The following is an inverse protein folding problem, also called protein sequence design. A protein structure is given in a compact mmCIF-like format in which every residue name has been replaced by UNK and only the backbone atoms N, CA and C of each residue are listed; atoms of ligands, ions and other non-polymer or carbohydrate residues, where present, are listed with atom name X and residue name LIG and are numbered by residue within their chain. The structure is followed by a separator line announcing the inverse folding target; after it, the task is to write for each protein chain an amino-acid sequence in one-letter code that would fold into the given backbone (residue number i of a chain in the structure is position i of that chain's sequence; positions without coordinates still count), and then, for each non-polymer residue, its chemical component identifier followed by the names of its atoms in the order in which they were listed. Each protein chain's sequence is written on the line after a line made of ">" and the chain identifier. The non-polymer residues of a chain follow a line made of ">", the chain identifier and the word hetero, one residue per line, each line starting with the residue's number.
data_IF_520364949302
#
_entry.id   IF_520364949302
#
_cell.length_a   1.000
_cell.length_b   1.000
_cell.length_c   1.000
_cell.angle_alpha   90.00
_cell.angle_beta   90.00
_cell.angle_gamma   90.00
#
_symmetry.space_group_name_H-M   'P 1'
#
loop_
_entity.id
_entity.type
_entity.pdbx_description
1 polymer ?
#
# COMPACT_ATOMS: atom_id res chain seq x y z
N UNK A 1 -24.92 -9.45 -14.84
CA UNK A 1 -23.90 -7.96 -13.90
C UNK A 1 -22.57 -7.56 -14.93
N UNK A 2 -22.69 -6.54 -15.17
CA UNK A 2 -21.17 -5.74 -16.17
C UNK A 2 -20.45 -5.80 -14.62
N UNK A 3 -19.07 -5.79 -14.43
CA UNK A 3 -18.13 -5.81 -13.33
C UNK A 3 -18.26 -4.22 -13.30
N UNK A 4 -18.32 -3.49 -12.69
CA UNK A 4 -17.93 -2.37 -12.55
C UNK A 4 -16.76 -2.54 -12.13
N UNK A 5 -15.41 -1.66 -13.78
CA UNK A 5 -14.27 -1.85 -14.03
C UNK A 5 -13.77 -0.63 -12.47
N UNK A 6 -13.05 -1.17 -11.33
CA UNK A 6 -12.75 -0.39 -10.62
C UNK A 6 -11.36 0.76 -11.35
N UNK A 7 -10.95 2.00 -10.84
CA UNK A 7 -9.99 2.50 -11.42
C UNK A 7 -9.11 2.26 -10.60
N UNK A 8 -7.77 2.94 -10.83
CA UNK A 8 -6.75 2.44 -9.72
C UNK A 8 -6.70 2.74 -8.45
N UNK A 9 -7.19 3.86 -8.51
CA UNK A 9 -7.61 5.27 -6.95
C UNK A 9 -8.17 4.07 -5.59
N UNK A 10 -9.66 3.18 -6.95
CA UNK A 10 -10.50 2.49 -5.98
C UNK A 10 -9.45 1.08 -5.48
N UNK A 11 -8.77 0.55 -6.55
CA UNK A 11 -8.15 -1.06 -6.37
C UNK A 11 -7.03 -0.33 -5.46
N UNK A 12 -6.61 0.59 -5.18
CA UNK A 12 -5.17 1.17 -4.30
C UNK A 12 -6.05 1.38 -2.67
N UNK A 13 -6.87 1.84 -2.48
CA UNK A 13 -8.20 2.07 -1.63
C UNK A 13 -8.72 0.41 -0.99
N UNK A 14 -8.40 -0.59 -2.21
CA UNK A 14 -8.82 -2.04 -1.34
C UNK A 14 -7.92 -2.81 -1.41
N UNK A 15 -6.63 -2.49 -1.89
CA UNK A 15 -5.06 -2.85 -1.20
C UNK A 15 -4.94 -2.24 0.25
N UNK A 16 -4.95 -1.45 0.48
CA UNK A 16 -4.44 -0.74 1.52
C UNK A 16 -5.86 -1.39 2.50
N UNK A 17 -7.44 -1.23 2.48
CA UNK A 17 -8.08 -1.96 3.17
C UNK A 17 -8.17 -3.65 3.65
N UNK A 18 -7.47 -4.28 2.35
CA UNK A 18 -6.81 -5.79 3.01
C UNK A 18 -5.74 -5.78 3.84
N UNK A 19 -4.74 -4.84 3.91
CA UNK A 19 -3.31 -4.79 4.25
C UNK A 19 -3.32 -4.52 5.77
N UNK A 20 -4.45 -3.61 6.01
CA UNK A 20 -4.32 -2.67 7.30
C UNK A 20 -5.90 -2.44 8.00
N UNK A 21 -6.01 -2.52 8.83
CA UNK A 21 -7.26 -2.29 10.20
C UNK A 21 -7.15 -0.69 10.17
N UNK A 22 -8.30 -0.25 9.86
CA UNK A 22 -8.06 1.56 9.68
C UNK A 22 -9.35 1.89 10.85
N UNK A 23 -8.64 3.04 11.55
CA UNK A 23 -10.13 3.97 12.18
C UNK A 23 -11.21 4.68 11.29
N UNK A 24 -11.86 5.46 12.31
CA UNK A 24 -12.76 6.24 10.93
C UNK A 24 -12.68 7.11 10.77
N UNK A 25 -11.35 7.59 10.37
CA UNK A 25 -10.33 8.69 10.20
C UNK A 25 -9.47 8.03 9.08
N UNK A 26 -9.20 7.27 8.96
CA UNK A 26 -8.57 6.02 7.94
C UNK A 26 -7.13 6.32 8.14
N UNK A 27 -6.75 6.57 9.44
CA UNK A 27 -5.45 6.10 10.30
C UNK A 27 -5.39 4.30 10.40
N UNK A 28 -3.85 3.65 10.52
CA UNK A 28 -3.44 2.99 10.60
C UNK A 28 -3.72 1.99 11.94
N UNK A 29 -4.36 1.11 12.30
CA UNK A 29 -4.94 0.46 14.16
C UNK A 29 -4.14 -0.70 13.59
N UNK A 30 -3.57 -1.27 12.89
CA UNK A 30 -2.83 -2.59 12.98
C UNK A 30 -3.08 -3.04 11.43
N UNK A 31 -2.23 -4.34 11.48
CA UNK A 31 -2.10 -5.17 9.87
C UNK A 31 -3.53 -6.32 10.17
N UNK A 32 -4.16 -5.94 9.36
CA UNK A 32 -5.59 -7.54 8.88
C UNK A 32 -4.20 -8.57 8.49
N UNK A 33 -3.52 -9.35 9.72
CA UNK A 33 -2.93 -10.29 9.66
C UNK A 33 -3.50 -11.36 11.37
N UNK A 34 -4.00 -12.44 11.45
CA UNK A 34 -4.13 -13.13 12.23
C UNK A 34 -3.45 -12.72 13.45
N UNK A 35 -2.38 -12.42 13.81
CA UNK A 35 -1.51 -12.74 14.71
C UNK A 35 -1.38 -11.30 15.02
N UNK A 36 -2.02 -9.96 13.91
CA UNK A 36 -1.66 -8.49 14.60
C UNK A 36 0.03 -7.91 14.83
N UNK A 37 1.00 -9.34 14.40
CA UNK A 37 2.09 -8.99 14.92
C UNK A 37 3.18 -7.91 14.48
N UNK A 38 2.56 -7.11 13.77
CA UNK A 38 3.45 -6.05 13.06
C UNK A 38 2.66 -4.86 13.17
N UNK A 39 3.27 -3.74 13.63
CA UNK A 39 3.43 -2.13 13.96
C UNK A 39 3.70 -1.55 12.19
N UNK A 40 2.89 -1.00 11.53
CA UNK A 40 3.07 -0.21 10.67
C UNK A 40 3.04 1.10 10.91
N UNK A 41 3.89 2.16 10.98
CA UNK A 41 3.74 3.44 10.63
C UNK A 41 3.15 4.13 9.61
N UNK A 42 3.63 3.59 8.91
CA UNK A 42 2.60 4.72 7.03
C UNK A 42 3.00 3.39 6.16
N UNK A 43 2.13 3.79 5.46
CA UNK A 43 1.54 3.36 4.44
C UNK A 43 1.69 4.08 2.77
N UNK A 44 2.50 3.80 2.64
CA UNK A 44 2.24 5.16 0.90
C UNK A 44 2.24 3.76 -0.50
N UNK A 45 0.78 4.39 -1.29
CA UNK A 45 0.75 3.64 -2.77
C UNK A 45 0.33 4.52 -3.16
N UNK A 46 1.64 4.44 -4.53
CA UNK A 46 1.56 5.05 -5.91
C UNK A 46 0.33 4.20 -6.75
N UNK A 47 -0.31 5.14 -7.50
CA UNK A 47 -1.09 4.89 -8.80
C UNK A 47 -0.91 6.23 -9.72
N UNK A 48 -1.48 5.61 -11.37
CA UNK A 48 -1.62 6.56 -12.45
C UNK A 48 -2.26 8.10 -11.89
N UNK A 49 -2.93 7.91 -10.85
CA UNK A 49 -4.11 8.81 -10.55
C UNK A 49 -3.69 9.65 -9.43
N UNK A 50 -2.24 9.39 -8.96
CA UNK A 50 -2.04 10.14 -7.34
C UNK A 50 -1.19 8.90 -6.53
N UNK A 51 -1.42 9.46 -5.17
CA UNK A 51 -0.56 8.76 -3.89
C UNK A 51 -1.75 8.72 -2.36
N UNK A 52 -2.13 7.35 -2.41
CA UNK A 52 -2.21 7.01 -0.85
C UNK A 52 -1.52 7.38 0.14
N UNK A 53 -2.10 8.20 0.89
CA UNK A 53 -0.79 8.02 2.19
C UNK A 53 -1.82 7.70 3.87
N UNK A 54 -1.35 6.70 4.25
CA UNK A 54 -1.70 6.38 5.76
C UNK A 54 -0.87 6.25 6.72
N UNK A 55 -1.47 6.69 7.74
CA UNK A 55 -0.58 6.98 8.90
C UNK A 55 -1.16 6.11 10.01
N UNK A 56 -0.60 5.58 11.04
CA UNK A 56 -0.64 5.25 12.02
C UNK A 56 -1.67 6.15 13.41
N UNK A 57 -2.45 5.47 13.82
CA UNK A 57 -3.23 6.80 14.44
C UNK A 57 -2.64 6.85 15.72
N UNK A 58 -1.69 6.67 16.08
CA UNK A 58 -0.46 6.83 17.57
C UNK A 58 1.07 7.71 17.49
N UNK A 59 0.45 8.48 15.94
CA UNK A 59 1.66 8.95 15.07
C UNK A 59 1.18 10.37 15.28
N UNK A 60 2.43 11.38 15.24
CA UNK A 60 2.15 12.96 15.87
C UNK A 60 1.41 12.65 14.47
N UNK A 61 0.37 14.01 14.78
CA UNK A 61 -0.39 14.79 13.10
C UNK A 61 0.80 15.69 12.54
N UNK A 62 1.99 16.19 13.14
CA UNK A 62 3.06 16.77 12.26
C UNK A 62 3.78 16.27 11.18
N UNK A 63 3.77 15.01 11.80
CA UNK A 63 4.60 13.77 10.59
C UNK A 63 3.48 13.51 9.35
N UNK A 64 2.07 13.23 9.67
CA UNK A 64 1.04 13.07 8.79
C UNK A 64 1.18 13.94 7.75
N UNK A 65 1.27 15.46 8.90
CA UNK A 65 0.97 16.37 7.44
C UNK A 65 2.62 16.70 6.45
N UNK A 66 3.66 16.71 7.39
CA UNK A 66 4.48 16.68 6.39
C UNK A 66 4.98 15.42 5.50
N UNK A 67 4.95 14.38 5.36
CA UNK A 67 4.16 13.22 4.74
C UNK A 67 3.25 13.56 2.92
N UNK A 68 2.33 14.34 3.80
CA UNK A 68 1.70 14.59 2.47
C UNK A 68 2.18 15.17 1.79
N UNK A 69 2.34 16.32 2.14
CA UNK A 69 3.03 17.42 1.68
C UNK A 69 4.42 16.96 0.63
N UNK A 70 5.31 16.19 1.09
CA UNK A 70 5.76 15.77 0.05
C UNK A 70 5.39 14.60 -0.74
N UNK A 71 4.57 14.15 -0.78
CA UNK A 71 3.52 13.54 -1.75
C UNK A 71 2.81 13.88 -2.73
N UNK A 72 2.84 15.62 -2.27
CA UNK A 72 1.92 16.37 -3.46
C UNK A 72 3.30 17.00 -4.11
N UNK A 73 4.08 17.18 -3.37
CA UNK A 73 5.30 18.42 -4.50
C UNK A 73 6.05 17.72 -5.63
N UNK A 74 5.59 16.93 -6.19
CA UNK A 74 6.16 16.42 -7.84
C UNK A 74 6.09 14.40 -7.69
N UNK A 75 6.25 14.28 -8.71
CA UNK A 75 5.99 12.97 -9.80
C UNK A 75 6.90 11.91 -8.75
N UNK A 76 8.47 12.13 -8.22
CA UNK A 76 9.53 11.23 -7.91
C UNK A 76 9.18 11.00 -6.22
N UNK A 77 8.62 10.54 -5.63
CA UNK A 77 9.11 9.93 -4.49
C UNK A 77 10.24 9.47 -3.66
N UNK A 78 11.22 10.03 -3.00
CA UNK A 78 12.21 9.43 -2.33
C UNK A 78 11.91 9.08 -1.37
N UNK A 79 12.01 7.51 -1.18
CA UNK A 79 12.10 6.18 0.04
C UNK A 79 12.73 7.14 0.65
N UNK A 80 13.99 7.85 0.46
CA UNK A 80 15.06 8.13 1.76
C UNK A 80 14.85 9.56 2.02
N UNK A 81 14.21 10.15 1.27
CA UNK A 81 13.47 11.46 2.07
C UNK A 81 12.47 11.17 3.11
N UNK A 82 11.38 10.39 2.62
CA UNK A 82 10.24 9.68 3.74
C UNK A 82 11.10 9.30 5.12
N UNK A 83 11.90 8.35 4.93
CA UNK A 83 12.44 7.90 5.75
C UNK A 83 13.32 8.63 6.64
N UNK A 84 14.31 9.50 6.56
CA UNK A 84 14.43 10.73 7.18
C UNK A 84 13.57 11.59 8.21
N UNK A 85 12.16 11.97 7.38
CA UNK A 85 11.42 12.77 7.94
C UNK A 85 10.46 11.62 9.50
N UNK A 86 10.01 10.51 8.41
CA UNK A 86 9.51 9.84 9.91
C UNK A 86 10.63 8.97 10.72
N UNK A 87 11.78 9.62 10.78
CA UNK A 87 13.44 9.20 11.49
C UNK A 87 13.10 10.45 12.60
N UNK A 88 12.48 11.71 12.17
CA UNK A 88 12.56 12.60 12.83
C UNK A 88 11.80 12.30 14.84
N UNK A 89 10.74 11.75 14.25
CA UNK A 89 9.68 11.35 15.14
C UNK A 89 10.11 9.73 15.73
N UNK A 90 10.42 8.66 14.75
CA UNK A 90 10.56 7.46 15.04
C UNK A 90 11.81 6.54 14.43
N UNK A 91 12.25 5.96 14.75
CA UNK A 91 12.98 4.93 13.95
C UNK A 91 12.82 4.15 12.92
N UNK A 92 13.20 4.20 11.69
CA UNK A 92 12.56 2.77 10.50
C UNK A 92 13.61 1.97 10.96
N UNK A 93 11.88 0.81 10.97
CA UNK A 93 13.23 -0.69 11.69
C UNK A 93 13.43 -1.41 10.30
N UNK A 94 12.33 -0.72 9.53
CA UNK A 94 11.96 -1.99 8.38
C UNK A 94 11.37 -0.97 7.15
N UNK A 95 11.68 -1.34 5.87
CA UNK A 95 11.00 -0.80 4.57
C UNK A 95 10.50 -2.18 4.21
N UNK A 96 9.09 -1.97 4.04
CA UNK A 96 8.68 -3.15 2.63
C UNK A 96 8.53 -2.69 1.20
N UNK A 97 8.98 -3.02 0.34
CA UNK A 97 8.32 -2.45 -1.28
C UNK A 97 8.08 -4.03 -1.74
N UNK A 98 7.17 -3.61 -2.13
CA UNK A 98 6.17 -4.41 -3.20
C UNK A 98 5.19 -4.08 -4.67
N UNK A 99 4.82 -4.86 -5.23
CA UNK A 99 3.54 -4.46 -6.16
C UNK A 99 2.45 -4.67 -5.38
N UNK A 100 1.46 -3.22 -5.69
CA UNK A 100 0.70 -3.71 -4.91
C UNK A 100 -0.16 -4.58 -6.06
N UNK A 101 -1.34 -4.06 -6.68
CA UNK A 101 -2.19 -5.07 -7.15
C UNK A 101 -1.44 -5.21 -9.41
N UNK A 102 -1.33 -6.03 -9.64
CA UNK A 102 -1.13 -6.55 -10.95
C UNK A 102 -2.45 -7.13 -11.67
N UNK A 103 -3.43 -6.82 -11.86
CA UNK A 103 -4.42 -7.44 -13.12
C UNK A 103 -4.08 -7.03 -14.68
N UNK A 104 -3.39 -8.32 -15.51
CA UNK A 104 -3.04 -8.44 -16.39
C UNK A 104 -4.54 -8.46 -17.25
N UNK A 105 -4.76 -7.24 -18.45
CA UNK A 105 -5.74 -7.00 -19.19
C UNK A 105 -6.42 -8.50 -20.34
N UNK A 106 -5.16 -9.59 -20.10
CA UNK A 106 -5.96 -10.56 -20.88
C UNK A 106 -5.71 -11.83 -19.80
N UNK A 107 -6.77 -12.96 -19.23
CA UNK A 107 -6.56 -13.47 -19.28
C UNK A 107 -5.76 -14.40 -18.84
N UNK A 108 -4.54 -14.97 -18.19
CA UNK A 108 -3.08 -15.72 -18.17
C UNK A 108 -3.98 -17.14 -19.03
N UNK A 109 -3.54 -17.80 -19.98
CA UNK A 109 -3.99 -19.03 -20.24
C UNK A 109 -2.99 -19.71 -19.31
N UNK A 110 -3.67 -20.71 -18.95
CA UNK A 110 -2.81 -21.93 -18.24
C UNK A 110 -2.43 -22.55 -18.64
N UNK A 111 -0.69 -22.17 -18.48
CA UNK A 111 0.65 -23.09 -19.42
C UNK A 111 0.00 -24.48 -19.71
N UNK A 112 0.10 -24.96 -20.31
CA UNK A 112 -0.03 -26.38 -21.33
C UNK A 112 0.17 -27.21 -20.05
N UNK A 113 -0.14 -28.39 -19.77
CA UNK A 113 0.45 -29.23 -18.58
C UNK A 113 1.28 -29.97 -20.04
N UNK A 114 2.70 -30.08 -19.59
CA UNK A 114 3.55 -30.61 -20.26
C UNK A 114 3.34 -32.74 -19.76
N UNK A 115 1.89 -32.71 -20.32
CA UNK A 115 1.77 -34.13 -20.56
C UNK A 115 2.13 -35.13 -19.66
N UNK A 116 0.91 -35.80 -18.60
CA UNK A 116 0.70 -36.83 -18.09
C UNK A 116 0.52 -37.98 -18.98
N UNK A 117 1.79 -38.29 -19.33
CA UNK A 117 2.08 -39.58 -20.53
C UNK A 117 2.04 -40.69 -19.14
N UNK A 118 0.56 -41.26 -19.37
CA UNK A 118 0.22 -43.09 -18.67
C UNK A 118 0.79 -43.45 -19.93
N UNK A 119 1.72 -44.12 -19.67
CA UNK A 119 1.65 -45.76 -20.03
C UNK A 119 2.65 -46.24 -19.02
#
# INVERSE_FOLDING_TARGET
>A
MPYAAYDDAELMRIQSETLYLLDGRRRIIGINEPSQAAETAVFVGTTRFGREVLVAADMPDPMEEELRMQCERGTNMSIVQMSKTIETYMPVKQIWVGPAYVFPDKPIEPAADPGHRVH
#
